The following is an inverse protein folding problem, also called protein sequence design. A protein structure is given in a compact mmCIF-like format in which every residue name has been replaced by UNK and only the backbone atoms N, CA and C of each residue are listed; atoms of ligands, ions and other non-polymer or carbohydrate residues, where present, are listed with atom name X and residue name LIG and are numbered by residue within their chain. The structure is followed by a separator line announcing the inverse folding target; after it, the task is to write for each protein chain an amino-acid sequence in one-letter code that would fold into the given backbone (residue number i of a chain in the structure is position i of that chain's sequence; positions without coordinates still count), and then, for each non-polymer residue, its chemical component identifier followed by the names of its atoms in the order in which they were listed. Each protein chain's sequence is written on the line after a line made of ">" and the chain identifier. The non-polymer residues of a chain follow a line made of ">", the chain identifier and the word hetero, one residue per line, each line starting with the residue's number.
data_IF_766586664035
#
_entry.id   IF_766586664035
#
_cell.length_a   1.000
_cell.length_b   1.000
_cell.length_c   1.000
_cell.angle_alpha   90.00
_cell.angle_beta   90.00
_cell.angle_gamma   90.00
#
_symmetry.space_group_name_H-M   'P 1'
#
loop_
_entity.id
_entity.type
_entity.pdbx_description
1 polymer ?
#
# COMPACT_ATOMS: atom_id res chain seq x y z
N UNK A 1 -7.54 -18.68 22.05
CA UNK A 1 -8.39 -17.52 21.64
C UNK A 1 -9.29 -18.01 20.25
N UNK A 2 -10.08 -18.64 19.98
CA UNK A 2 -11.23 -19.16 18.83
C UNK A 2 -11.07 -18.12 18.24
N UNK A 3 -11.03 -18.85 17.02
CA UNK A 3 -10.90 -17.99 15.95
C UNK A 3 -12.16 -17.09 15.35
N UNK A 4 -13.00 -17.43 15.86
CA UNK A 4 -14.74 -16.43 16.57
C UNK A 4 -13.97 -15.06 16.76
N UNK A 5 -13.48 -15.39 18.29
CA UNK A 5 -13.20 -14.47 19.45
C UNK A 5 -11.78 -13.60 18.54
N UNK A 6 -11.32 -13.97 18.28
CA UNK A 6 -10.25 -13.26 17.03
C UNK A 6 -11.04 -12.07 16.15
N UNK A 7 -11.60 -12.70 15.38
CA UNK A 7 -12.40 -12.24 14.40
C UNK A 7 -13.31 -11.22 14.99
N UNK A 8 -14.32 -11.66 16.33
CA UNK A 8 -15.09 -10.36 16.82
C UNK A 8 -14.25 -9.32 17.69
N UNK A 9 -13.01 -9.75 18.38
CA UNK A 9 -11.78 -8.56 18.50
C UNK A 9 -11.41 -7.91 17.67
N UNK A 10 -11.16 -8.17 16.10
CA UNK A 10 -10.38 -7.22 15.25
C UNK A 10 -12.04 -6.52 14.25
N UNK A 11 -12.93 -7.07 14.33
CA UNK A 11 -14.39 -6.55 13.85
C UNK A 11 -14.42 -5.09 14.99
N UNK A 12 -14.62 -5.32 16.76
CA UNK A 12 -14.83 -3.99 17.12
C UNK A 12 -13.71 -3.38 17.47
N UNK A 13 -12.37 -3.75 16.94
CA UNK A 13 -11.63 -2.50 16.66
C UNK A 13 -11.36 -1.60 15.10
N UNK A 14 -12.13 -2.53 14.54
CA UNK A 14 -12.49 -1.73 13.30
C UNK A 14 -13.81 -1.11 13.30
N UNK A 15 -14.67 -1.41 14.27
CA UNK A 15 -16.07 -0.04 14.03
C UNK A 15 -15.53 0.91 15.19
N UNK A 16 -14.29 1.13 16.27
CA UNK A 16 -13.98 2.16 16.53
C UNK A 16 -13.32 3.23 16.21
N UNK A 17 -12.84 2.53 14.65
CA UNK A 17 -12.89 3.52 13.30
C UNK A 17 -14.01 3.69 12.28
N UNK A 18 -14.94 3.68 13.33
CA UNK A 18 -15.68 4.39 12.45
C UNK A 18 -16.09 6.01 11.85
N UNK A 19 -15.88 6.38 12.53
CA UNK A 19 -16.15 8.11 12.26
C UNK A 19 -15.99 7.97 10.82
N UNK A 20 -14.67 7.42 10.05
CA UNK A 20 -14.10 7.39 8.61
C UNK A 20 -15.04 6.23 7.83
N UNK A 21 -15.54 5.14 8.29
CA UNK A 21 -16.17 4.08 7.20
C UNK A 21 -17.56 4.51 7.03
N UNK A 22 -18.32 5.86 7.28
CA UNK A 22 -19.47 6.25 6.72
C UNK A 22 -19.04 7.42 5.22
N UNK A 23 -18.04 7.33 5.37
CA UNK A 23 -17.30 8.30 3.52
C UNK A 23 -17.80 7.36 2.30
N UNK A 24 -18.75 6.00 2.58
CA UNK A 24 -18.53 5.34 1.16
C UNK A 24 -20.03 4.03 1.19
N UNK A 25 -21.28 4.63 0.82
CA UNK A 25 -22.19 3.62 1.08
C UNK A 25 -21.97 2.63 0.13
N UNK A 26 -23.15 1.24 0.29
CA UNK A 26 -22.82 -0.02 -0.61
C UNK A 26 -22.91 -0.12 -1.42
N UNK A 27 -23.27 1.18 -2.45
CA UNK A 27 -23.46 1.22 -3.96
C UNK A 27 -22.27 1.87 -4.24
N UNK A 28 -21.51 2.34 -3.74
CA UNK A 28 -20.07 3.20 -3.63
C UNK A 28 -19.47 1.61 -3.30
N UNK A 29 -19.48 0.79 -2.66
CA UNK A 29 -18.78 0.20 -2.53
C UNK A 29 -18.59 -1.07 -3.42
N UNK A 30 -19.86 -0.71 -3.71
CA UNK A 30 -20.08 -2.60 -5.04
C UNK A 30 -19.52 -1.79 -6.45
N UNK A 31 -19.60 -0.20 -6.65
CA UNK A 31 -18.73 0.11 -7.33
C UNK A 31 -17.47 0.21 -7.72
N UNK A 32 -16.43 0.43 -6.76
CA UNK A 32 -15.42 0.79 -6.67
C UNK A 32 -14.58 -1.10 -6.74
N UNK A 33 -15.72 -2.15 -6.28
CA UNK A 33 -15.14 -3.31 -6.30
C UNK A 33 -15.35 -3.81 -7.89
N UNK A 34 -15.71 -3.34 -8.40
CA UNK A 34 -15.80 -3.42 -10.43
C UNK A 34 -14.47 -2.79 -10.95
N UNK A 35 -14.42 -1.57 -10.31
CA UNK A 35 -13.08 -1.26 -10.51
C UNK A 35 -11.15 -1.71 -10.31
N UNK A 36 -11.65 -2.23 -8.92
CA UNK A 36 -10.71 -3.02 -8.69
C UNK A 36 -9.98 -3.93 -9.30
N UNK A 37 -11.08 -4.71 -9.50
CA UNK A 37 -11.46 -5.83 -10.22
C UNK A 37 -10.76 -5.69 -12.07
N UNK A 38 -11.61 -4.76 -13.08
CA UNK A 38 -11.11 -4.33 -13.71
C UNK A 38 -11.44 -2.60 -14.36
N UNK A 39 -10.24 -2.01 -14.40
CA UNK A 39 -10.74 -0.52 -14.21
C UNK A 39 -10.98 0.29 -15.64
N UNK A 40 -11.42 -0.70 -16.34
CA UNK A 40 -12.09 -0.58 -17.66
C UNK A 40 -12.86 -0.89 -17.64
N UNK A 41 -13.81 -1.06 -17.23
CA UNK A 41 -15.13 -1.73 -17.50
C UNK A 41 -15.51 -0.49 -17.33
N UNK A 42 -17.18 -0.51 -17.97
CA UNK A 42 -18.07 0.41 -18.83
C UNK A 42 -18.55 0.80 -17.24
N UNK A 43 -18.97 2.03 -17.50
CA UNK A 43 -20.51 2.42 -16.69
C UNK A 43 -21.62 1.74 -17.15
N UNK A 44 -21.78 1.34 -17.99
CA UNK A 44 -23.16 0.52 -18.29
C UNK A 44 -22.63 -1.09 -17.82
N UNK A 45 -21.74 -1.54 -17.61
CA UNK A 45 -21.66 -2.80 -17.03
C UNK A 45 -21.39 -3.12 -15.67
N UNK A 46 -20.80 -1.68 -15.20
CA UNK A 46 -20.73 -1.67 -13.73
C UNK A 46 -22.37 -1.28 -13.25
N UNK A 47 -23.29 -0.81 -14.13
CA UNK A 47 -24.56 0.29 -13.74
C UNK A 47 -25.48 -1.63 -13.81
N UNK A 48 -25.45 -2.37 -14.54
CA UNK A 48 -25.89 -3.62 -14.57
C UNK A 48 -25.14 -4.76 -13.27
N UNK A 49 -24.22 -4.39 -13.46
CA UNK A 49 -23.75 -5.36 -11.98
C UNK A 49 -24.48 -4.63 -10.83
N UNK A 50 -24.28 -3.84 -10.60
CA UNK A 50 -24.83 -3.22 -9.03
C UNK A 50 -26.23 -2.85 -9.15
N UNK A 51 -27.06 -3.35 -10.05
CA UNK A 51 -28.24 -2.94 -10.09
C UNK A 51 -28.85 -1.41 -10.17
N UNK A 52 -27.84 -0.30 -10.42
CA UNK A 52 -28.53 0.83 -10.63
C UNK A 52 -28.42 1.27 -11.74
N UNK A 53 -28.99 2.80 -12.52
CA UNK A 53 -28.14 3.69 -13.53
C UNK A 53 -27.24 3.63 -14.01
N UNK A 54 -27.14 3.99 -15.36
CA UNK A 54 -25.25 4.42 -15.79
C UNK A 54 -25.75 5.79 -14.95
N UNK A 55 -26.89 6.42 -15.00
CA UNK A 55 -26.32 8.05 -14.42
C UNK A 55 -26.09 7.97 -13.17
N UNK A 56 -26.64 7.03 -12.05
CA UNK A 56 -26.46 6.84 -10.96
C UNK A 56 -24.68 6.36 -10.56
N UNK A 57 -23.91 5.85 -11.32
CA UNK A 57 -22.42 5.06 -11.21
C UNK A 57 -21.69 6.48 -11.32
N UNK A 58 -22.61 7.25 -13.30
CA UNK A 58 -21.44 8.43 -13.10
C UNK A 58 -21.56 9.55 -12.14
N UNK A 59 -22.43 9.84 -11.40
CA UNK A 59 -22.69 10.58 -10.46
C UNK A 59 -21.77 10.10 -9.36
N UNK A 60 -21.81 9.23 -8.66
CA UNK A 60 -21.01 8.78 -7.26
C UNK A 60 -19.73 8.36 -8.02
N UNK A 61 -19.14 8.47 -9.09
CA UNK A 61 -17.57 7.89 -9.37
C UNK A 61 -17.34 9.47 -9.40
N UNK A 62 -18.07 10.46 -10.12
CA UNK A 62 -17.68 11.74 -10.21
C UNK A 62 -17.53 12.54 -8.57
N UNK A 63 -18.49 11.77 -7.50
CA UNK A 63 -18.47 12.46 -6.03
C UNK A 63 -17.10 11.76 -5.82
N UNK A 64 -16.97 10.40 -5.41
CA UNK A 64 -15.51 10.16 -4.97
C UNK A 64 -14.41 10.51 -5.65
N UNK A 65 -14.34 11.06 -6.87
CA UNK A 65 -12.89 11.51 -7.20
C UNK A 65 -12.65 12.80 -6.99
N UNK A 66 -13.98 13.32 -6.91
CA UNK A 66 -14.11 15.11 -6.32
C UNK A 66 -13.79 15.23 -5.08
N UNK A 67 -14.04 14.41 -4.39
CA UNK A 67 -13.54 14.40 -2.63
C UNK A 67 -12.60 13.39 -2.36
N UNK A 68 -11.61 13.15 -3.52
CA UNK A 68 -10.48 12.21 -3.30
C UNK A 68 -10.40 11.25 -2.65
N UNK A 69 -11.73 10.74 -2.38
CA UNK A 69 -11.69 9.30 -1.93
C UNK A 69 -11.55 8.01 -2.76
N UNK A 70 -11.21 8.33 -4.26
CA UNK A 70 -10.43 7.31 -5.13
C UNK A 70 -9.91 8.48 -5.46
N UNK A 71 -8.71 7.90 -6.57
CA UNK A 71 -7.54 8.41 -7.50
C UNK A 71 -7.61 7.15 -8.62
N UNK A 72 -7.40 7.71 -10.19
CA UNK A 72 -6.90 6.86 -10.90
C UNK A 72 -5.41 7.21 -11.31
N UNK A 73 -4.14 6.19 -11.57
CA UNK A 73 -3.30 6.36 -12.05
C UNK A 73 -3.04 5.23 -12.98
N UNK A 74 -2.07 5.53 -14.63
CA UNK A 74 -1.64 4.31 -15.29
C UNK A 74 -0.29 3.78 -14.29
N UNK A 75 -0.21 2.41 -14.08
CA UNK A 75 0.96 1.91 -12.94
C UNK A 75 1.77 0.93 -14.70
N UNK A 76 2.95 1.01 -14.39
CA UNK A 76 3.83 0.33 -15.30
C UNK A 76 4.13 -1.17 -14.74
N UNK A 77 4.10 -2.48 -15.50
CA UNK A 77 5.26 -3.19 -15.36
C UNK A 77 6.46 -3.21 -14.88
N UNK A 78 6.99 -3.17 -13.68
CA UNK A 78 8.07 -2.96 -12.73
C UNK A 78 9.09 -4.04 -13.39
N UNK A 79 8.31 -4.98 -13.69
CA UNK A 79 9.60 -6.62 -14.35
C UNK A 79 9.60 -6.13 -15.65
N UNK A 80 9.49 -5.36 -16.15
CA UNK A 80 9.50 -4.95 -17.78
C UNK A 80 10.30 -4.02 -17.95
N UNK A 81 10.27 -2.96 -16.74
CA UNK A 81 10.99 -2.09 -16.82
C UNK A 81 12.21 -1.28 -16.05
N UNK A 82 12.67 -2.48 -16.05
CA UNK A 82 14.34 -2.88 -15.44
C UNK A 82 14.75 -2.33 -14.61
N UNK A 83 13.40 -1.84 -13.62
CA UNK A 83 13.98 -1.18 -12.32
C UNK A 83 14.88 -1.51 -10.96
N UNK A 84 15.58 -0.49 -10.96
CA UNK A 84 16.39 -0.63 -9.53
C UNK A 84 16.07 -0.33 -8.11
N UNK A 85 16.13 -0.80 -7.46
CA UNK A 85 15.48 -0.32 -6.05
C UNK A 85 16.49 -0.17 -4.80
N UNK A 86 16.10 0.73 -4.26
CA UNK A 86 17.09 0.54 -2.58
C UNK A 86 16.57 1.02 -1.45
N UNK A 87 16.53 0.55 -0.56
CA UNK A 87 16.04 1.09 0.95
C UNK A 87 17.38 2.30 1.14
N UNK A 88 16.74 3.32 1.89
CA UNK A 88 17.88 4.12 2.51
C UNK A 88 17.52 4.82 4.02
N UNK A 89 18.18 4.01 4.57
CA UNK A 89 18.32 4.95 5.66
C UNK A 89 19.15 5.74 6.77
N UNK A 90 18.61 6.71 6.51
CA UNK A 90 19.01 8.06 7.00
C UNK A 90 19.17 8.12 8.67
N UNK A 91 20.08 8.86 9.17
CA UNK A 91 20.34 9.74 10.79
C UNK A 91 20.53 11.06 10.64
N UNK A 92 20.45 11.78 11.96
CA UNK A 92 20.62 13.13 11.20
C UNK A 92 21.17 13.58 13.10
N UNK A 93 22.20 14.35 12.53
CA UNK A 93 22.76 15.09 14.37
C UNK A 93 21.38 16.50 14.92
N UNK A 94 21.29 16.91 13.49
CA UNK A 94 20.33 17.98 13.98
C UNK A 94 18.69 18.11 13.44
N UNK A 95 18.00 18.36 14.24
CA UNK A 95 16.42 18.73 13.40
C UNK A 95 15.95 19.19 12.41
N UNK A 96 17.09 19.94 12.22
CA UNK A 96 17.55 20.89 11.11
C UNK A 96 17.41 20.60 9.65
N UNK A 97 18.62 19.62 9.66
CA UNK A 97 19.13 18.72 8.43
C UNK A 97 18.40 17.69 7.94
N UNK A 98 17.87 17.00 9.42
CA UNK A 98 16.57 15.92 9.13
C UNK A 98 15.50 16.96 7.96
N UNK A 99 14.97 17.91 8.20
CA UNK A 99 13.72 18.72 7.72
C UNK A 99 14.00 19.03 6.58
N UNK A 100 15.36 19.56 6.40
CA UNK A 100 15.65 19.96 4.72
C UNK A 100 15.62 18.62 3.93
N UNK A 101 16.04 16.83 4.17
CA UNK A 101 16.24 16.49 3.64
C UNK A 101 14.90 15.69 3.76
N UNK A 102 13.88 15.42 4.21
CA UNK A 102 12.54 15.65 4.27
C UNK A 102 11.71 16.28 3.33
N UNK A 103 11.92 17.49 3.05
CA UNK A 103 11.70 18.58 2.44
C UNK A 103 12.30 18.29 0.39
N UNK A 104 13.38 18.15 1.00
CA UNK A 104 14.47 17.18 -0.69
C UNK A 104 13.73 16.08 -1.19
N UNK A 105 13.25 15.23 -0.15
CA UNK A 105 12.61 13.62 -0.56
C UNK A 105 11.06 13.90 -0.76
N UNK A 106 10.37 14.44 -0.38
CA UNK A 106 8.90 14.53 -0.55
C UNK A 106 8.78 15.59 -1.80
N UNK A 107 9.85 15.63 -2.53
CA UNK A 107 9.39 16.20 -4.34
C UNK A 107 10.28 15.68 -4.91
N UNK A 108 11.29 14.57 -4.69
CA UNK A 108 12.32 13.75 -5.37
C UNK A 108 11.31 12.78 -5.93
N UNK A 109 11.21 12.51 -7.70
CA UNK A 109 10.09 11.85 -8.55
C UNK A 109 10.85 10.28 -8.20
N UNK A 110 11.95 10.04 -7.73
CA UNK A 110 12.97 8.90 -7.72
C UNK A 110 12.52 8.44 -6.53
N UNK A 111 11.93 9.21 -5.35
CA UNK A 111 11.32 8.63 -4.26
C UNK A 111 10.01 7.98 -4.37
N UNK A 112 9.60 6.66 -3.97
CA UNK A 112 9.04 5.51 -4.76
C UNK A 112 7.81 6.04 -2.77
N UNK A 113 8.62 5.76 -1.54
CA UNK A 113 8.11 5.40 -0.12
C UNK A 113 8.85 6.49 0.57
N UNK A 114 8.48 6.87 1.16
CA UNK A 114 9.30 8.10 2.16
C UNK A 114 8.48 8.03 3.72
N UNK A 115 9.32 7.50 4.74
CA UNK A 115 8.52 7.31 6.68
C UNK A 115 9.49 7.62 7.22
N UNK A 116 9.24 8.73 8.34
CA UNK A 116 9.84 9.09 8.84
C UNK A 116 9.59 8.38 10.52
N UNK A 117 10.87 8.76 11.29
CA UNK A 117 10.93 8.29 12.63
C UNK A 117 10.59 7.02 12.59
N UNK A 118 11.29 6.14 11.79
CA UNK A 118 11.53 4.70 11.50
C UNK A 118 12.56 3.87 12.38
N UNK A 119 12.30 3.37 13.81
CA UNK A 119 13.33 2.66 14.37
C UNK A 119 14.93 3.82 14.56
N UNK A 120 15.69 3.18 14.80
CA UNK A 120 17.40 3.97 14.57
C UNK A 120 17.24 5.05 13.15
N UNK A 121 16.24 4.73 12.34
CA UNK A 121 16.20 5.85 11.50
C UNK A 121 15.53 7.19 11.76
N UNK A 122 15.81 8.57 11.48
CA UNK A 122 14.78 9.41 11.11
C UNK A 122 14.22 9.11 10.11
N UNK A 123 14.70 9.32 8.27
CA UNK A 123 13.84 8.71 7.56
C UNK A 123 14.64 7.49 7.36
N UNK A 124 13.26 6.51 6.89
CA UNK A 124 13.32 5.40 5.67
C UNK A 124 12.87 5.58 4.17
N UNK A 125 13.41 5.73 3.11
CA UNK A 125 12.91 5.58 1.80
C UNK A 125 13.62 4.86 1.17
N UNK A 126 12.35 4.59 0.19
CA UNK A 126 12.40 3.64 -1.29
C UNK A 126 12.52 4.62 -2.11
N UNK A 127 14.21 4.01 -2.98
CA UNK A 127 14.53 4.76 -3.92
C UNK A 127 14.40 4.00 -5.30
N UNK A 128 13.86 4.09 -6.27
CA UNK A 128 13.58 3.89 -7.83
C UNK A 128 14.91 4.41 -8.65
N UNK A 129 15.42 3.64 -9.62
CA UNK A 129 16.06 4.11 -10.86
C UNK A 129 15.86 2.75 -11.95
N UNK A 130 16.51 3.45 -13.12
CA UNK A 130 16.74 2.40 -14.42
C UNK A 130 18.21 1.64 -14.77
N UNK A 131 18.63 2.26 -13.53
CA UNK A 131 19.92 1.81 -13.50
C UNK A 131 20.83 1.52 -12.75
N UNK A 132 21.58 0.59 -12.11
CA UNK A 132 22.55 0.38 -10.90
C UNK A 132 23.37 1.97 -10.79
N UNK A 133 23.84 2.37 -11.66
CA UNK A 133 24.79 4.23 -11.88
C UNK A 133 23.48 5.26 -11.15
N UNK A 134 22.63 5.34 -12.03
CA UNK A 134 21.40 6.15 -11.41
C UNK A 134 21.19 6.15 -9.89
N UNK A 135 20.79 4.91 -9.70
CA UNK A 135 20.52 4.34 -8.62
C UNK A 135 21.72 5.00 -7.38
N UNK A 136 22.69 4.57 -7.70
CA UNK A 136 24.08 5.00 -7.03
C UNK A 136 23.99 6.76 -6.65
N UNK A 137 23.90 7.30 -7.82
CA UNK A 137 23.59 8.37 -7.95
C UNK A 137 22.70 9.09 -7.35
N UNK A 138 21.34 8.73 -6.94
CA UNK A 138 20.82 9.32 -6.16
C UNK A 138 21.04 9.14 -4.65
N UNK A 139 20.95 8.36 -4.53
CA UNK A 139 21.75 7.26 -2.93
C UNK A 139 22.89 8.58 -2.18
N UNK A 140 23.67 8.51 -3.28
CA UNK A 140 25.07 9.50 -2.76
C UNK A 140 24.40 11.46 -2.50
N UNK A 141 23.66 11.77 -4.02
CA UNK A 141 22.76 13.04 -3.46
C UNK A 141 22.49 13.25 -1.62
N UNK A 142 21.35 11.86 -1.72
CA UNK A 142 21.00 12.07 0.25
C UNK A 142 21.87 11.58 1.33
N UNK A 143 22.95 10.54 1.07
CA UNK A 143 23.30 10.07 1.82
C UNK A 143 24.20 11.34 2.35
N UNK A 144 24.65 12.23 1.50
CA UNK A 144 25.91 13.19 1.87
C UNK A 144 25.61 14.34 1.76
N UNK A 145 23.86 14.84 2.39
CA UNK A 145 23.34 16.07 3.04
C UNK A 145 24.19 16.05 4.22
N UNK A 146 24.53 17.41 4.19
CA UNK A 146 24.85 17.99 5.51
C UNK A 146 23.98 17.37 6.71
N UNK A 147 24.74 17.08 7.80
CA UNK A 147 24.20 16.46 8.76
C UNK A 147 23.62 15.11 9.07
N UNK A 148 23.74 14.76 7.64
CA UNK A 148 23.50 13.10 7.92
C UNK A 148 24.55 12.55 8.93
N UNK A 149 23.89 11.96 9.56
CA UNK A 149 25.23 10.81 10.33
C UNK A 149 25.60 8.99 10.49
N UNK A 150 24.54 8.68 9.58
CA UNK A 150 24.81 7.27 9.69
C UNK A 150 23.85 7.60 8.44
N UNK A 151 24.20 6.16 7.45
CA UNK A 151 23.41 6.09 6.65
C UNK A 151 23.69 4.38 6.32
N UNK A 152 22.34 3.45 6.25
CA UNK A 152 21.99 2.21 5.60
C UNK A 152 21.62 1.94 4.53
N UNK A 153 22.12 1.82 3.81
CA UNK A 153 22.06 1.07 2.18
C UNK A 153 21.30 -0.32 1.89
N UNK A 154 20.35 -0.60 1.67
CA UNK A 154 19.75 -1.91 1.19
C UNK A 154 19.25 -1.70 -0.39
N UNK A 155 20.83 -2.06 -1.13
CA UNK A 155 20.13 -2.41 -2.53
C UNK A 155 19.20 -3.87 -3.04
N UNK A 156 18.58 -3.42 -3.58
CA UNK A 156 17.77 -5.12 -4.55
C UNK A 156 18.23 -5.06 -6.23
N UNK A 157 19.12 -5.73 -6.30
CA UNK A 157 19.76 -6.05 -7.58
C UNK A 157 19.14 -7.26 -7.53
N UNK A 158 18.62 -7.57 -8.90
CA UNK A 158 17.65 -8.64 -9.21
C UNK A 158 16.21 -8.60 -8.86
N UNK A 159 14.99 -8.67 -9.76
CA UNK A 159 14.02 -8.04 -9.60
C UNK A 159 13.57 -9.69 -9.41
N UNK A 160 13.93 -10.16 -8.18
CA UNK A 160 13.10 -11.68 -6.97
C UNK A 160 12.04 -10.36 -6.28
N UNK A 161 10.87 -9.66 -6.67
CA UNK A 161 10.03 -8.97 -6.38
C UNK A 161 9.15 -9.80 -6.41
N UNK A 162 8.51 -10.44 -5.12
CA UNK A 162 7.50 -11.41 -4.84
C UNK A 162 6.21 -9.94 -4.62
N UNK A 163 5.30 -10.04 -5.69
CA UNK A 163 4.43 -9.37 -4.91
C UNK A 163 3.29 -10.19 -4.36
N UNK A 164 2.79 -10.33 -3.02
CA UNK A 164 1.71 -10.86 -2.15
C UNK A 164 0.61 -10.74 -3.27
N UNK A 165 -0.36 -11.68 -3.47
CA UNK A 165 -1.74 -11.35 -3.75
C UNK A 165 -2.32 -10.27 -3.48
N UNK A 166 -2.34 -9.89 -1.93
CA UNK A 166 -3.10 -8.87 -1.49
C UNK A 166 -2.46 -7.39 -1.14
N UNK A 167 -1.43 -7.17 -2.31
CA UNK A 167 -0.45 -5.97 -1.79
C UNK A 167 -1.07 -5.11 -2.00
N UNK A 168 -2.45 -4.92 -2.65
CA UNK A 168 -2.57 -3.34 -2.53
C UNK A 168 -3.46 -2.90 -1.79
N UNK A 169 -3.22 -1.51 -1.44
CA UNK A 169 -3.76 -0.92 -0.15
C UNK A 169 -5.33 -0.52 -0.55
N UNK A 170 -5.83 -1.99 -0.47
CA UNK A 170 -7.39 -1.91 -0.76
C UNK A 170 -8.57 -2.13 1.08
N UNK A 171 -8.67 -0.89 1.61
CA UNK A 171 -9.31 -0.82 2.74
C UNK A 171 -10.31 -2.69 2.51
N UNK A 172 -10.45 -3.44 3.59
CA UNK A 172 -10.72 -4.00 3.88
C UNK A 172 -12.65 -4.58 3.52
N UNK A 173 -12.94 -2.70 3.69
CA UNK A 173 -14.23 -2.62 3.52
C UNK A 173 -14.68 -3.18 1.93
N UNK A 174 -13.70 -2.71 0.84
CA UNK A 174 -14.07 -3.48 -0.57
C UNK A 174 -13.41 -5.08 -0.67
N UNK A 175 -13.30 -5.73 -0.04
CA UNK A 175 -12.38 -6.85 0.08
C UNK A 175 -14.12 -7.88 -0.18
N UNK A 176 -14.11 -8.68 -0.29
CA UNK A 176 -15.23 -9.95 -0.07
C UNK A 176 -15.31 -10.23 0.87
N UNK A 177 -16.41 -10.38 1.81
CA UNK A 177 -15.62 -11.19 3.08
C UNK A 177 -16.11 -12.81 3.35
N UNK A 178 -16.78 -13.32 2.24
CA UNK A 178 -16.75 -14.43 2.08
C UNK A 178 -15.47 -15.14 1.37
N UNK A 179 -14.83 -14.56 0.32
CA UNK A 179 -13.75 -14.99 -0.29
C UNK A 179 -12.78 -14.85 0.83
N UNK A 180 -12.56 -13.37 1.58
CA UNK A 180 -11.41 -13.69 2.69
C UNK A 180 -11.52 -14.70 3.61
N UNK A 181 -12.28 -14.84 3.94
CA UNK A 181 -12.73 -16.02 4.99
C UNK A 181 -12.75 -17.22 4.45
N UNK A 182 -12.69 -17.78 3.07
CA UNK A 182 -11.76 -18.73 2.33
C UNK A 182 -10.78 -18.66 2.28
N UNK A 183 -9.84 -17.52 1.96
CA UNK A 183 -8.37 -17.35 1.85
C UNK A 183 -7.99 -17.83 3.74
N UNK A 184 -8.77 -16.97 4.38
CA UNK A 184 -7.97 -17.42 5.69
C UNK A 184 -8.50 -18.36 6.12
N UNK A 185 -9.48 -19.39 5.64
CA UNK A 185 -9.48 -20.77 6.19
C UNK A 185 -8.52 -21.30 5.47
N UNK A 186 -8.33 -21.44 4.12
CA UNK A 186 -7.09 -22.46 3.53
C UNK A 186 -6.02 -21.98 3.65
N UNK A 187 -5.52 -20.31 4.45
CA UNK A 187 -4.46 -20.12 4.70
C UNK A 187 -3.56 -21.10 5.30
N UNK A 188 -1.83 -21.27 4.77
CA UNK A 188 -1.25 -22.36 4.68
C UNK A 188 -1.07 -22.62 6.51
N UNK A 189 -0.84 -21.08 6.90
CA UNK A 189 -0.38 -20.74 8.47
C UNK A 189 -1.28 -21.52 9.60
N UNK A 190 -2.42 -21.78 9.27
CA UNK A 190 -3.32 -22.94 9.70
C UNK A 190 -3.05 -24.02 9.87
N UNK A 191 -2.38 -24.59 8.97
CA UNK A 191 -2.12 -26.21 8.81
C UNK A 191 -0.83 -25.96 9.77
N UNK A 192 0.08 -25.38 10.36
CA UNK A 192 1.13 -25.29 11.01
C UNK A 192 0.64 -25.40 12.53
N UNK A 193 -0.55 -24.96 12.65
CA UNK A 193 -0.96 -24.86 13.91
C UNK A 193 -1.10 -26.11 14.81
N UNK A 194 -1.61 -26.83 14.02
CA UNK A 194 -1.63 -28.25 14.66
C UNK A 194 -0.58 -29.02 15.20
N UNK A 195 0.54 -29.03 14.81
CA UNK A 195 1.86 -29.32 14.69
C UNK A 195 2.33 -29.31 16.18
N UNK A 196 2.19 -28.35 16.64
CA UNK A 196 2.40 -27.65 18.07
C UNK A 196 1.64 -28.30 19.12
N UNK A 197 0.90 -29.28 19.06
CA UNK A 197 0.16 -29.49 20.20
C UNK A 197 0.43 -30.99 20.50
N UNK A 198 1.50 -31.87 19.98
CA UNK A 198 2.56 -32.71 20.46
C UNK A 198 4.03 -32.53 20.68
N UNK A 199 4.69 -31.74 21.20
CA UNK A 199 5.74 -31.68 22.02
C UNK A 199 5.82 -30.83 22.79
N UNK A 200 5.34 -31.81 24.17
CA UNK A 200 5.36 -31.44 25.47
C UNK A 200 4.65 -32.39 26.55
#
# INVERSE_FOLDING_TARGET
>A
MKKEELYNKYRKFMDSTSSHLSMFDNVDRKIVRCLLENPRTTLRDIAKSVGVTRTTVRNRLKKLFDNKCITTKVLFNVEKCNFRFAFLGLSFSRFRDFNRCLQIAMYCPRVVILVKNVNKYHILMVLIAESDEELCHIINEFQFLSGVKETRVETITAINLLKPIFIESVPFIFLNPEEIRSICDNCPMNLYSDERSYKG
#
